data_IF_326530373985
#
_entry.id   IF_326530373985
#
_cell.length_a   1.000
_cell.length_b   1.000
_cell.length_c   1.000
_cell.angle_alpha   90.00
_cell.angle_beta   90.00
_cell.angle_gamma   90.00
#
_symmetry.space_group_name_H-M   'P 1'
#
loop_
_entity.id
_entity.type
_entity.pdbx_description
1 polymer ?
#
# COMPACT_ATOMS: atom_id res chain seq x y z
N UNK A 1 -14.73 6.16 12.97
CA UNK A 1 -13.13 6.52 12.39
C UNK A 1 -13.97 6.49 10.85
N UNK A 2 -13.25 7.57 10.17
CA UNK A 2 -13.56 7.26 8.40
C UNK A 2 -12.43 7.00 8.13
N UNK A 3 -12.47 5.54 7.49
CA UNK A 3 -11.34 5.33 6.70
C UNK A 3 -11.03 5.50 5.54
N UNK A 4 -9.74 6.48 5.63
CA UNK A 4 -9.34 7.49 4.75
C UNK A 4 -8.58 6.56 3.35
N UNK A 5 -9.79 6.83 2.49
CA UNK A 5 -9.33 5.89 1.15
C UNK A 5 -7.93 6.63 0.44
N UNK A 6 -7.24 5.22 0.26
CA UNK A 6 -5.76 5.49 -0.09
C UNK A 6 -5.89 6.03 -1.45
N UNK A 7 -5.02 7.94 -0.92
CA UNK A 7 -5.15 8.73 -2.36
C UNK A 7 -4.11 8.44 -3.29
N UNK A 8 -3.81 8.25 -4.62
CA UNK A 8 -2.98 7.94 -5.70
C UNK A 8 -1.78 9.20 -5.25
N UNK A 9 -0.63 8.87 -4.80
CA UNK A 9 0.24 9.74 -5.59
C UNK A 9 0.75 10.67 -6.21
N UNK A 10 1.16 11.49 -6.51
CA UNK A 10 1.88 12.66 -7.58
C UNK A 10 2.56 11.90 -8.40
N UNK A 11 2.35 12.09 -9.75
CA UNK A 11 3.34 11.74 -10.78
C UNK A 11 4.57 12.55 -10.55
N UNK A 12 5.46 11.44 -10.24
CA UNK A 12 7.21 11.85 -9.71
C UNK A 12 7.43 11.48 -8.39
N UNK A 13 6.03 10.81 -7.76
CA UNK A 13 6.47 10.19 -6.18
C UNK A 13 6.92 8.61 -6.65
N UNK A 14 7.92 8.34 -5.50
CA UNK A 14 8.72 6.88 -5.26
C UNK A 14 7.16 6.27 -4.79
N UNK A 15 7.35 5.15 -4.80
CA UNK A 15 6.38 4.21 -4.55
C UNK A 15 7.37 2.76 -4.15
N UNK A 16 7.05 2.60 -2.97
CA UNK A 16 7.91 1.05 -2.48
C UNK A 16 6.92 0.31 -3.00
N UNK A 17 7.47 -1.03 -3.50
CA UNK A 17 7.05 -2.18 -3.89
C UNK A 17 7.00 -3.40 -3.22
N UNK A 18 5.81 -4.02 -3.09
CA UNK A 18 5.54 -5.00 -1.80
C UNK A 18 6.75 -5.95 -1.78
N UNK A 19 6.72 -6.64 -0.83
CA UNK A 19 7.44 -7.03 -0.28
C UNK A 19 9.06 -7.28 -0.86
N UNK A 20 9.57 -6.08 -0.97
CA UNK A 20 10.78 -5.57 -1.53
C UNK A 20 10.98 -3.96 -0.87
N UNK A 21 12.26 -4.01 -0.72
CA UNK A 21 12.96 -2.74 0.04
C UNK A 21 13.00 -1.84 -1.69
N UNK A 22 12.61 -2.34 -2.67
CA UNK A 22 12.95 -1.46 -3.93
C UNK A 22 11.89 -1.05 -3.85
N UNK A 23 12.22 0.28 -4.44
CA UNK A 23 11.25 1.20 -5.13
C UNK A 23 11.17 1.33 -6.57
N UNK A 24 10.08 2.33 -7.28
CA UNK A 24 9.37 2.22 -8.43
C UNK A 24 9.05 4.43 -8.65
N UNK A 25 8.99 5.07 -9.15
CA UNK A 25 8.55 6.33 -9.63
C UNK A 25 7.25 6.16 -10.74
N UNK A 26 6.09 6.60 -10.01
CA UNK A 26 5.33 6.89 -10.91
C UNK A 26 5.30 7.71 -11.44
N UNK A 27 4.92 7.48 -13.12
CA UNK A 27 5.41 8.15 -14.06
C UNK A 27 3.96 8.49 -15.09
N UNK A 28 3.00 8.14 -14.94
CA UNK A 28 1.53 8.02 -15.64
C UNK A 28 0.50 7.52 -14.84
N UNK A 29 -0.69 7.95 -15.62
CA UNK A 29 -1.81 7.51 -14.73
C UNK A 29 -2.84 7.32 -15.63
N UNK A 30 -3.19 6.26 -16.47
CA UNK A 30 -4.66 6.52 -17.20
C UNK A 30 -5.33 5.52 -18.02
N UNK A 31 -5.80 5.42 -19.04
CA UNK A 31 -5.99 4.50 -19.56
C UNK A 31 -4.54 4.10 -20.99
N UNK A 32 -4.33 2.57 -21.46
CA UNK A 32 -3.35 1.54 -21.94
C UNK A 32 -3.82 1.57 -23.30
N UNK A 33 -3.49 1.95 -24.58
CA UNK A 33 -3.91 1.67 -25.86
C UNK A 33 -4.16 -0.24 -25.54
N UNK A 34 -5.20 -0.75 -26.44
CA UNK A 34 -5.99 -2.16 -26.41
C UNK A 34 -5.49 -3.02 -25.02
N UNK A 35 -5.44 -1.99 -23.84
CA UNK A 35 -5.74 -2.84 -22.52
C UNK A 35 -7.28 -1.90 -21.71
N UNK A 36 -8.13 -2.63 -21.28
CA UNK A 36 -8.95 -2.09 -20.89
C UNK A 36 -8.77 -2.32 -18.86
N UNK A 37 -9.51 -0.51 -18.38
CA UNK A 37 -9.01 -0.21 -17.22
C UNK A 37 -8.00 0.94 -17.00
N UNK A 38 -7.66 0.98 -15.78
CA UNK A 38 -6.58 2.47 -15.53
C UNK A 38 -5.35 1.77 -14.78
N UNK A 39 -4.48 2.14 -15.51
CA UNK A 39 -3.05 1.83 -15.31
C UNK A 39 -1.84 2.92 -14.84
N UNK A 40 -0.75 2.55 -14.01
CA UNK A 40 -0.16 3.32 -13.41
C UNK A 40 1.30 2.89 -14.36
N UNK A 41 1.65 3.70 -15.02
CA UNK A 41 2.75 3.76 -15.34
C UNK A 41 4.32 3.65 -14.48
N UNK A 42 5.43 2.93 -14.18
CA UNK A 42 6.26 2.75 -13.19
C UNK A 42 7.18 3.01 -14.09
N UNK A 43 8.64 3.89 -13.33
CA UNK A 43 9.73 3.08 -13.96
C UNK A 43 10.07 2.82 -12.64
N UNK A 44 10.74 1.55 -12.85
CA UNK A 44 11.52 0.47 -11.82
C UNK A 44 13.23 0.76 -11.58
N UNK A 45 13.86 1.10 -10.02
CA UNK A 45 14.99 2.01 -10.06
C UNK A 45 15.75 0.71 -9.66
N UNK A 46 17.16 0.92 -9.48
CA UNK A 46 17.89 0.05 -8.65
C UNK A 46 18.34 -0.96 -9.38
N UNK A 47 18.55 -2.52 -8.37
CA UNK A 47 18.35 -3.68 -8.60
C UNK A 47 17.60 -4.09 -9.91
N UNK A 48 15.89 -3.62 -9.84
CA UNK A 48 15.02 -3.68 -10.11
C UNK A 48 14.55 -3.06 -11.54
N UNK A 49 15.15 -2.12 -12.06
CA UNK A 49 15.52 -1.83 -13.12
C UNK A 49 15.43 -2.03 -14.62
N UNK A 50 16.22 -3.76 -14.41
CA UNK A 50 16.52 -4.70 -15.17
C UNK A 50 15.19 -5.90 -15.52
N UNK A 51 14.28 -5.84 -14.22
CA UNK A 51 13.02 -6.28 -14.21
C UNK A 51 11.37 -5.38 -14.80
N UNK A 52 11.98 -4.56 -15.72
CA UNK A 52 11.00 -3.84 -16.03
C UNK A 52 10.29 -4.68 -17.45
N UNK A 53 9.36 -4.29 -18.26
CA UNK A 53 9.09 -4.76 -19.62
C UNK A 53 9.15 -3.80 -20.22
N UNK A 54 8.89 -2.59 -20.54
CA UNK A 54 8.67 -1.54 -21.58
C UNK A 54 9.59 -0.13 -21.35
N UNK A 55 9.76 0.71 -22.44
CA UNK A 55 10.48 1.60 -22.19
C UNK A 55 9.48 3.14 -22.09
N UNK A 56 8.47 2.33 -21.15
CA UNK A 56 7.10 3.70 -21.57
C UNK A 56 6.47 3.84 -22.33
N UNK A 57 6.86 2.94 -23.73
CA UNK A 57 5.97 2.78 -24.77
C UNK A 57 5.05 1.58 -24.98
N UNK A 58 3.91 1.30 -25.65
CA UNK A 58 2.81 0.39 -25.66
C UNK A 58 2.30 0.77 -27.14
N UNK A 59 2.44 -0.58 -28.07
CA UNK A 59 2.17 0.13 -29.65
C UNK A 59 2.66 0.74 -30.27
N UNK A 60 3.47 1.30 -30.38
CA UNK A 60 4.11 2.86 -30.70
C UNK A 60 3.96 3.99 -30.33
N UNK A 61 2.64 3.97 -29.22
CA UNK A 61 2.32 5.08 -28.25
C UNK A 61 3.33 5.05 -26.94
N UNK A 62 3.97 6.11 -27.23
CA UNK A 62 4.79 6.74 -25.70
C UNK A 62 3.89 7.48 -24.51
N UNK A 63 3.67 6.75 -23.36
CA UNK A 63 3.14 6.81 -22.42
C UNK A 63 4.20 7.50 -21.08
N UNK A 64 5.00 7.20 -21.13
CA UNK A 64 6.20 8.07 -20.63
C UNK A 64 7.30 7.51 -20.32
N UNK A 65 8.60 8.51 -20.34
CA UNK A 65 9.76 8.05 -20.13
C UNK A 65 10.76 7.14 -18.84
N UNK A 66 11.86 6.51 -19.74
CA UNK A 66 12.51 5.84 -18.74
C UNK A 66 13.88 6.07 -18.63
N UNK A 67 14.27 6.54 -17.54
CA UNK A 67 15.98 6.74 -17.36
C UNK A 67 16.99 5.46 -17.82
N UNK A 68 16.30 4.07 -17.49
CA UNK A 68 17.02 3.18 -17.30
C UNK A 68 16.26 2.25 -19.23
N UNK A 69 16.92 2.14 -20.01
CA UNK A 69 16.15 1.09 -20.65
C UNK A 69 15.09 -0.64 -20.09
N UNK A 70 13.91 -0.06 -20.83
CA UNK A 70 12.91 -1.37 -20.31
C UNK A 70 12.75 -1.46 -18.77
N UNK A 71 12.99 -0.64 -18.08
CA UNK A 71 12.73 0.18 -16.35
C UNK A 71 11.72 0.19 -16.27
N UNK A 72 10.78 0.26 -17.51
CA UNK A 72 9.45 0.58 -17.39
C UNK A 72 8.17 -0.61 -17.33
N UNK A 73 6.85 -0.72 -16.52
CA UNK A 73 5.98 -1.25 -15.85
C UNK A 73 4.79 -0.69 -15.49
N UNK A 74 3.66 -0.93 -16.53
CA UNK A 74 2.33 -0.78 -15.98
C UNK A 74 1.92 -1.94 -15.13
N UNK A 75 0.55 -1.09 -14.38
CA UNK A 75 0.21 -1.95 -13.28
C UNK A 75 -0.70 -1.47 -13.08
N UNK A 76 -2.33 -2.17 -13.01
CA UNK A 76 -2.88 -1.70 -13.16
C UNK A 76 -3.17 -0.46 -11.73
N UNK A 77 -4.04 0.38 -11.76
CA UNK A 77 -4.32 1.55 -10.39
C UNK A 77 -4.82 0.41 -9.27
N UNK A 78 -5.56 0.01 -9.22
CA UNK A 78 -6.18 -0.64 -8.15
C UNK A 78 -5.19 -1.69 -7.52
N UNK A 79 -4.17 -2.55 -8.35
CA UNK A 79 -2.50 -3.00 -7.73
C UNK A 79 -2.01 -2.05 -6.72
N UNK A 80 -1.77 -0.20 -7.14
CA UNK A 80 -0.86 0.55 -7.14
C UNK A 80 -1.79 0.86 -5.63
N UNK A 81 -3.30 1.01 -5.24
CA UNK A 81 -4.07 1.52 -4.33
C UNK A 81 -3.94 0.28 -2.89
N UNK A 82 -3.74 -0.92 -3.49
CA UNK A 82 -3.68 -2.20 -2.33
C UNK A 82 -1.93 -1.89 -1.65
N UNK A 83 -1.14 -1.54 -2.38
CA UNK A 83 0.07 -1.53 -2.18
C UNK A 83 0.61 -0.10 -1.27
N UNK A 84 -0.42 0.88 -1.52
CA UNK A 84 -0.48 2.05 -0.49
C UNK A 84 -1.26 1.73 0.61
N UNK A 85 -2.40 0.84 0.92
CA UNK A 85 -2.90 0.50 1.96
C UNK A 85 -2.48 -0.23 3.13
N UNK A 86 -1.11 -1.11 2.65
CA UNK A 86 -0.56 -1.62 3.43
C UNK A 86 0.86 -1.27 4.33
N UNK A 87 1.15 0.06 3.96
CA UNK A 87 2.11 0.73 4.25
C UNK A 87 2.07 1.17 5.79
N UNK A 88 0.72 0.96 6.84
CA UNK A 88 0.41 1.99 8.40
C UNK A 88 0.59 0.45 9.02
N UNK A 89 2.20 -0.37 8.96
CA UNK A 89 2.23 -1.07 10.56
C UNK A 89 4.02 -1.02 10.67
N UNK A 90 4.21 0.46 11.58
CA UNK A 90 4.99 0.51 12.08
C UNK A 90 5.00 0.52 13.75
N UNK A 91 5.18 -0.09 14.47
CA UNK A 91 4.95 0.18 15.94
C UNK A 91 5.66 1.85 16.45
N UNK A 92 4.82 2.59 16.89
CA UNK A 92 5.73 3.61 17.43
C UNK A 92 5.83 3.31 18.81
N UNK A 93 7.20 3.83 19.82
CA UNK A 93 6.52 3.96 20.85
C UNK A 93 6.10 4.46 21.80
N UNK A 94 5.57 3.83 22.47
CA UNK A 94 4.20 5.02 23.30
C UNK A 94 5.51 4.91 24.58
N UNK A 95 4.91 6.83 25.07
CA UNK A 95 5.68 6.89 26.43
C UNK A 95 4.60 6.65 27.12
N UNK A 96 5.60 5.98 28.71
CA UNK A 96 4.85 5.02 29.59
C UNK A 96 4.03 5.73 29.82
N UNK A 97 2.62 5.10 30.04
CA UNK A 97 1.33 5.50 30.91
C UNK A 97 1.79 4.26 32.06
N UNK A 98 1.80 5.38 33.38
CA UNK A 98 1.63 4.75 34.61
C UNK A 98 0.11 3.62 34.30
N UNK A 99 0.15 2.86 35.50
CA UNK A 99 -0.25 1.49 36.10
C UNK A 99 -1.96 2.10 36.52
N UNK A 100 -3.04 2.33 36.30
CA UNK A 100 -4.15 2.07 36.91
C UNK A 100 -3.94 0.70 38.61
N UNK A 101 -3.87 1.17 39.25
CA UNK A 101 -3.97 0.04 40.80
C UNK A 101 -5.08 -0.53 40.69
N UNK A 102 -5.09 -1.72 40.71
CA UNK A 102 -5.80 -3.15 41.28
C UNK A 102 -6.90 -2.55 42.32
N UNK A 103 -8.13 -2.32 42.31
CA UNK A 103 -8.98 -2.44 42.78
C UNK A 103 -9.54 -4.08 43.35
N UNK A 104 -10.23 -4.88 44.04
CA UNK A 104 -9.97 -6.47 44.31
C UNK A 104 -11.94 -6.46 44.05
N UNK A 105 -12.28 -7.01 43.60
CA UNK A 105 -13.63 -8.00 43.96
C UNK A 105 -14.17 -8.14 44.99
N UNK A 106 -15.11 -7.31 45.38
CA UNK A 106 -16.09 -8.17 46.30
C UNK A 106 -17.69 -8.04 45.56
N UNK A 107 -18.50 -9.27 46.60
CA UNK A 107 -19.66 -9.25 45.63
C UNK A 107 -21.28 -9.08 45.89
N UNK A 108 -21.73 -9.60 46.40
CA UNK A 108 -23.51 -8.94 46.00
C UNK A 108 -24.01 -8.82 46.91
N UNK A 109 -24.70 -7.69 47.39
CA UNK A 109 -25.35 -7.53 48.30
C UNK A 109 -27.28 -6.81 47.50
N UNK A 110 -28.04 -7.81 47.74
CA UNK A 110 -29.90 -7.48 48.29
C UNK A 110 -30.24 -5.77 48.29
N UNK A 111 -31.25 -5.97 47.47
CA UNK A 111 -32.83 -5.16 47.67
C UNK A 111 -32.83 -4.69 48.87
N UNK A 112 -33.29 -3.47 48.72
CA UNK A 112 -34.29 -2.91 49.54
C UNK A 112 -35.93 -2.79 48.72
N UNK A 113 -36.72 -3.33 49.31
CA UNK A 113 -38.46 -3.05 48.89
C UNK A 113 -38.55 -1.99 48.99
N UNK A 114 -39.64 -1.36 48.20
CA UNK A 114 -40.41 0.15 47.44
C UNK A 114 -40.96 0.52 49.08
N UNK A 115 -40.46 1.91 49.21
CA UNK A 115 -41.47 2.64 50.21
C UNK A 115 -42.28 3.62 49.30
N UNK A 116 -43.56 3.38 49.89
CA UNK A 116 -44.48 4.53 49.16
C UNK A 116 -44.13 5.58 49.39
N UNK A 117 -44.33 6.26 48.47
CA UNK A 117 -44.47 8.06 48.37
C UNK A 117 -45.61 8.45 47.51
N UNK A 118 -46.73 8.68 47.93
CA UNK A 118 -48.04 9.17 47.58
C UNK A 118 -47.69 9.47 46.46
N UNK A 119 -47.98 9.64 45.16
CA UNK A 119 -47.83 10.48 43.77
C UNK A 119 -49.28 12.25 43.95
N UNK A 120 -49.10 12.61 44.76
CA UNK A 120 -49.78 13.86 44.36
C UNK A 120 -49.70 14.21 42.66
N UNK A 121 -51.17 14.05 42.03
CA UNK A 121 -51.10 14.21 40.72
C UNK A 121 -50.57 15.96 40.40
N UNK A 122 -49.44 15.41 39.70
CA UNK A 122 -49.09 16.51 38.98
C UNK A 122 -48.40 16.25 37.39
N UNK A 123 -49.47 16.45 36.52
CA UNK A 123 -49.28 16.24 35.57
C UNK A 123 -48.00 16.65 34.21
N UNK A 124 -47.20 16.54 35.24
CA UNK A 124 -45.36 17.65 34.43
C UNK A 124 -44.49 16.11 34.77
N UNK A 125 -44.45 14.86 35.49
CA UNK A 125 -43.40 13.81 35.36
C UNK A 125 -43.74 13.38 34.11
N UNK A 126 -44.46 13.08 33.62
CA UNK A 126 -44.75 12.21 32.63
C UNK A 126 -44.32 12.63 31.22
N UNK A 127 -43.98 14.07 31.34
CA UNK A 127 -42.84 14.53 29.95
C UNK A 127 -42.02 14.58 30.35
N UNK A 128 -41.05 14.42 31.20
CA UNK A 128 -39.68 14.36 31.39
C UNK A 128 -39.16 12.80 31.07
N UNK A 129 -39.81 11.89 31.77
CA UNK A 129 -39.92 10.27 31.49
C UNK A 129 -40.32 10.00 29.99
N UNK A 130 -40.92 10.58 29.27
CA UNK A 130 -41.03 10.53 27.55
C UNK A 130 -40.20 11.17 26.88
N UNK A 131 -39.84 12.11 27.36
CA UNK A 131 -38.27 12.69 26.58
C UNK A 131 -36.74 11.50 26.91
N UNK A 132 -36.98 11.50 28.04
CA UNK A 132 -35.59 10.05 28.26
C UNK A 132 -35.83 8.74 27.63
N UNK A 133 -37.26 8.30 27.37
CA UNK A 133 -37.33 7.13 26.58
C UNK A 133 -36.98 8.03 24.98
N UNK A 134 -37.74 8.63 24.76
CA UNK A 134 -37.22 9.44 23.16
C UNK A 134 -35.68 9.40 22.98
N UNK A 135 -35.22 9.77 23.75
CA UNK A 135 -33.76 10.03 23.64
C UNK A 135 -32.69 8.79 23.76
N UNK A 136 -33.39 7.68 24.49
CA UNK A 136 -33.08 6.39 24.55
C UNK A 136 -33.37 5.77 23.29
N UNK A 137 -34.43 5.78 22.80
CA UNK A 137 -34.84 5.21 21.61
C UNK A 137 -33.80 5.63 20.28
N UNK A 138 -33.28 7.44 19.93
CA UNK A 138 -32.79 7.53 19.15
C UNK A 138 -31.33 7.03 19.21
N UNK A 139 -30.71 7.07 20.18
CA UNK A 139 -29.62 6.50 21.08
C UNK A 139 -29.30 4.66 20.30
N UNK A 140 -30.37 3.93 20.44
CA UNK A 140 -30.61 2.92 20.25
C UNK A 140 -30.47 2.44 18.58
N UNK A 141 -31.16 3.16 18.01
CA UNK A 141 -31.58 3.24 16.43
C UNK A 141 -29.71 4.31 15.85
N UNK A 142 -29.25 4.97 16.78
CA UNK A 142 -27.68 5.01 16.22
C UNK A 142 -26.57 3.94 17.04
N UNK A 143 -26.64 2.73 17.58
CA UNK A 143 -26.13 2.12 18.17
C UNK A 143 -27.03 1.03 16.99
N UNK A 144 -27.37 0.91 16.39
CA UNK A 144 -28.00 -0.35 15.80
C UNK A 144 -27.35 -0.18 14.34
N UNK A 145 -27.26 1.42 13.98
CA UNK A 145 -26.94 1.75 12.99
C UNK A 145 -25.44 1.45 12.67
N UNK A 146 -24.52 1.74 13.57
CA UNK A 146 -23.15 1.83 14.25
C UNK A 146 -23.25 0.00 14.07
N UNK A 147 -23.44 -1.04 14.78
CA UNK A 147 -23.38 -2.74 14.13
C UNK A 147 -23.68 -2.92 13.36
N UNK A 148 -24.67 -2.20 12.23
CA UNK A 148 -24.69 -2.63 10.76
C UNK A 148 -23.39 -2.29 9.89
N UNK A 149 -22.99 -1.91 10.37
CA UNK A 149 -22.04 -1.13 9.75
C UNK A 149 -21.02 -1.74 10.09
N UNK A 150 -20.60 -1.75 11.31
CA UNK A 150 -19.48 -2.55 11.81
C UNK A 150 -19.92 -4.04 11.22
N UNK A 151 -20.80 -4.96 11.07
CA UNK A 151 -21.26 -6.07 10.38
C UNK A 151 -20.37 -6.26 9.00
N UNK A 152 -20.92 -4.84 7.96
CA UNK A 152 -20.48 -4.51 6.53
C UNK A 152 -19.18 -4.38 6.44
N UNK A 153 -18.47 -3.62 7.49
CA UNK A 153 -17.02 -3.80 7.62
C UNK A 153 -16.72 -5.27 7.78
N UNK A 154 -17.00 -6.28 9.01
CA UNK A 154 -16.54 -7.50 9.13
C UNK A 154 -16.75 -8.55 7.75
N UNK A 155 -17.50 -8.07 6.72
CA UNK A 155 -17.98 -8.97 5.54
C UNK A 155 -16.91 -8.38 4.45
N UNK A 156 -16.89 -7.26 4.63
CA UNK A 156 -15.61 -6.36 3.44
C UNK A 156 -14.00 -6.81 3.63
N UNK A 157 -13.66 -7.11 4.84
CA UNK A 157 -12.19 -7.37 5.37
C UNK A 157 -12.12 -8.83 5.23
N UNK A 158 -13.43 -9.49 4.87
CA UNK A 158 -13.43 -11.23 5.10
C UNK A 158 -13.06 -11.49 3.63
N UNK A 159 -13.45 -10.94 2.35
CA UNK A 159 -13.59 -10.63 1.39
C UNK A 159 -12.36 -11.01 1.14
N UNK A 160 -11.61 -9.31 1.88
CA UNK A 160 -9.99 -9.02 1.28
C UNK A 160 -9.42 -10.20 1.73
N UNK A 161 -9.54 -10.49 3.06
CA UNK A 161 -8.70 -12.01 3.24
C UNK A 161 -8.66 -13.24 2.60
N UNK A 162 -9.76 -13.05 2.06
CA UNK A 162 -9.76 -14.46 1.13
C UNK A 162 -9.03 -14.15 -0.27
N UNK A 163 -9.08 -12.85 -0.75
CA UNK A 163 -8.23 -12.07 -1.51
C UNK A 163 -6.62 -12.53 -1.58
N UNK A 164 -6.13 -11.87 -0.39
CA UNK A 164 -4.86 -11.95 0.13
C UNK A 164 -4.36 -13.46 -0.10
N UNK A 165 -5.40 -14.42 0.97
CA UNK A 165 -5.00 -16.10 0.56
C UNK A 165 -4.47 -16.17 -0.82
N UNK A 166 -5.85 -16.11 -1.58
CA UNK A 166 -5.22 -16.62 -2.81
C UNK A 166 -4.24 -16.49 -3.71
N UNK A 167 -4.01 -14.80 -2.98
CA UNK A 167 -2.36 -14.17 -3.53
C UNK A 167 -1.65 -14.81 -2.75
N UNK A 168 -1.51 -14.83 -1.98
CA UNK A 168 0.05 -16.23 -1.43
C UNK A 168 0.08 -17.37 -2.00
N UNK A 169 -1.18 -18.33 -1.92
CA UNK A 169 -1.35 -18.90 -3.06
C UNK A 169 -0.36 -19.22 -4.11
N UNK A 170 -1.32 -18.43 -4.96
CA UNK A 170 -0.40 -18.29 -6.30
C UNK A 170 1.53 -17.16 -6.58
N UNK A 171 1.72 -16.76 -4.92
CA UNK A 171 3.09 -16.70 -4.98
C UNK A 171 3.92 -17.72 -4.40
N UNK A 172 3.23 -18.69 -3.66
CA UNK A 172 3.44 -19.74 -3.02
C UNK A 172 4.10 -20.74 -4.42
N UNK A 173 2.92 -21.02 -5.39
CA UNK A 173 2.72 -21.94 -6.48
C UNK A 173 4.17 -21.51 -7.18
N UNK A 174 4.07 -19.98 -7.48
CA UNK A 174 5.38 -19.39 -8.47
C UNK A 174 6.55 -19.54 -7.99
N UNK A 175 6.77 -19.72 -6.26
CA UNK A 175 8.58 -20.09 -5.99
C UNK A 175 8.70 -21.24 -6.01
N UNK A 176 7.57 -22.36 -5.59
CA UNK A 176 7.41 -23.45 -6.15
C UNK A 176 8.21 -23.99 -7.21
N UNK A 177 7.66 -23.72 -8.53
CA UNK A 177 8.09 -24.14 -9.83
C UNK A 177 9.61 -22.97 -9.66
N UNK A 178 10.20 -21.71 -9.48
CA UNK A 178 11.58 -21.06 -9.79
C UNK A 178 12.22 -22.35 -8.88
N UNK A 179 11.76 -22.81 -7.37
CA UNK A 179 12.78 -23.48 -7.09
C UNK A 179 13.08 -25.20 -7.48
N UNK A 180 11.90 -25.48 -8.39
CA UNK A 180 11.79 -26.76 -8.77
C UNK A 180 13.14 -26.65 -10.03
N UNK A 181 12.83 -25.27 -10.94
CA UNK A 181 13.82 -24.98 -11.88
C UNK A 181 15.48 -24.91 -11.47
N UNK A 182 15.63 -24.56 -10.22
CA UNK A 182 16.57 -24.23 -9.30
C UNK A 182 17.67 -25.31 -9.75
N UNK A 183 16.82 -26.58 -8.89
CA UNK A 183 16.90 -27.76 -8.42
C UNK A 183 17.28 -28.36 -9.50
N UNK A 184 16.43 -28.44 -10.79
CA UNK A 184 17.15 -28.87 -11.97
C UNK A 184 18.15 -28.83 -12.58
N UNK A 185 18.33 -27.32 -12.78
CA UNK A 185 19.52 -26.58 -12.74
C UNK A 185 20.99 -27.33 -12.16
N UNK A 186 20.50 -27.24 -10.69
CA UNK A 186 21.50 -27.43 -10.02
C UNK A 186 21.81 -28.97 -9.81
N UNK A 187 20.79 -30.22 -10.21
CA UNK A 187 21.09 -31.63 -10.48
C UNK A 187 22.02 -31.55 -12.01
N UNK A 188 21.13 -30.98 -12.67
CA UNK A 188 21.97 -31.23 -14.24
C UNK A 188 23.62 -30.12 -14.55
N UNK A 189 23.68 -29.56 -13.62
CA UNK A 189 25.27 -29.04 -13.23
C UNK A 189 26.13 -30.08 -12.41
N UNK A 190 25.65 -30.62 -11.36
CA UNK A 190 26.39 -31.42 -10.72
C UNK A 190 26.57 -32.81 -11.15
N UNK A 191 25.70 -33.24 -12.17
CA UNK A 191 25.80 -34.24 -13.36
C UNK A 191 27.00 -34.32 -14.14
N UNK A 192 27.35 -32.83 -15.03
CA UNK A 192 27.81 -32.32 -15.52
C UNK A 192 29.41 -32.33 -15.05
N UNK A 193 29.48 -31.53 -13.59
CA UNK A 193 30.67 -31.65 -12.82
C UNK A 193 31.10 -33.55 -12.74
N UNK A 194 30.14 -34.23 -12.02
CA UNK A 194 30.57 -35.60 -11.82
C UNK A 194 31.05 -36.21 -13.47
N UNK A 195 30.15 -36.07 -14.75
CA UNK A 195 31.18 -36.55 -15.49
C UNK A 195 32.30 -36.30 -16.27
N UNK A 196 32.93 -34.78 -15.80
CA UNK A 196 33.87 -34.05 -15.86
C UNK A 196 35.22 -34.69 -14.90
N UNK A 197 34.39 -34.81 -14.17
CA UNK A 197 35.62 -35.73 -12.78
C UNK A 197 35.87 -37.33 -13.29
N UNK A 198 34.97 -37.66 -14.18
CA UNK A 198 35.77 -38.86 -14.27
C UNK A 198 36.39 -39.54 -15.91
N UNK A 199 36.30 -38.19 -16.32
CA UNK A 199 36.92 -37.87 -17.83
C UNK A 199 38.36 -37.48 -17.57
N UNK A 200 38.31 -36.92 -16.20
CA UNK A 200 39.92 -36.42 -15.63
C UNK A 200 40.41 -37.82 -15.43
N UNK A 201 39.97 -38.17 -14.09
CA UNK A 201 40.45 -39.69 -13.64
C UNK A 201 40.82 -40.66 -14.47
N UNK A 202 39.91 -40.64 -15.48
CA UNK A 202 40.33 -42.01 -17.05
C UNK A 202 41.93 -41.12 -17.39
N UNK A 203 42.07 -39.65 -17.93
CA UNK A 203 43.04 -39.32 -18.44
C UNK A 203 44.26 -39.38 -17.54
N UNK A 204 43.98 -39.21 -16.15
CA UNK A 204 45.15 -39.07 -15.21
C UNK A 204 45.44 -40.58 -15.17
N UNK A 205 44.86 -41.51 -15.44
CA UNK A 205 45.36 -42.90 -15.47
C UNK A 205 46.21 -43.33 -16.49
N UNK A 206 45.61 -42.88 -17.96
CA UNK A 206 46.40 -42.87 -19.16
C UNK A 206 47.69 -42.09 -18.86
N UNK A 207 47.63 -41.02 -18.28
CA UNK A 207 48.83 -40.56 -18.23
C UNK A 207 49.91 -41.01 -17.70
N UNK A 208 49.28 -41.96 -16.65
CA UNK A 208 50.14 -42.77 -15.60
C UNK A 208 50.86 -43.77 -16.50
N UNK A 209 49.70 -44.19 -17.50
CA UNK A 209 50.53 -45.70 -17.77
C UNK A 209 51.40 -45.59 -19.17
N UNK A 210 51.15 -44.34 -19.64
CA UNK A 210 52.30 -43.65 -20.66
C UNK A 210 53.47 -42.98 -20.24
N UNK A 211 53.21 -42.52 -18.98
CA UNK A 211 54.88 -42.17 -18.27
C UNK A 211 55.85 -43.75 -17.87
N UNK A 212 54.91 -44.74 -17.56
CA UNK A 212 55.16 -46.10 -17.31
C UNK A 212 56.05 -46.63 -18.54
N UNK A 213 55.61 -46.96 -19.56
CA UNK A 213 55.91 -46.91 -20.81
C UNK A 213 56.74 -46.70 -21.59
N UNK A 214 57.20 -44.79 -21.24
CA UNK A 214 58.37 -44.28 -21.31
C UNK A 214 59.84 -44.63 -21.18
N UNK A 215 59.37 -45.21 -19.13
CA UNK A 215 60.40 -45.50 -18.57
C UNK A 215 61.10 -46.68 -18.82
N UNK A 216 60.30 -47.35 -19.23
CA UNK A 216 60.79 -49.14 -19.79
C UNK A 216 61.75 -48.88 -21.38
N UNK A 217 62.17 -47.76 -22.12
CA UNK A 217 62.28 -47.82 -23.16
C UNK A 217 63.86 -48.02 -23.14
N UNK A 218 64.93 -48.89 -23.25
CA UNK A 218 66.19 -49.17 -23.93
C UNK A 218 66.92 -47.96 -24.49
N UNK A 219 67.35 -47.10 -23.62
CA UNK A 219 68.27 -45.94 -24.96
C UNK A 219 68.98 -46.60 -25.59
N UNK A 220 69.89 -46.21 -27.09
CA UNK A 220 69.55 -45.35 -27.49
C UNK A 220 69.32 -44.60 -29.39
N UNK A 221 69.12 -43.91 -30.30
CA UNK A 221 69.90 -43.43 -30.36
C UNK A 221 69.73 -41.94 -31.11
N UNK A 222 71.00 -41.28 -31.13
CA UNK A 222 71.41 -39.79 -31.15
C UNK A 222 69.74 -38.83 -30.78
N UNK A 223 70.48 -37.96 -29.36
CA UNK A 223 68.90 -37.52 -29.02
C UNK A 223 69.10 -36.09 -29.32
N UNK A 224 70.13 -35.52 -29.13
CA UNK A 224 70.20 -33.99 -29.64
C UNK A 224 69.02 -33.16 -29.73
N UNK A 225 68.14 -33.76 -30.74
CA UNK A 225 66.93 -32.83 -31.28
C UNK A 225 65.72 -32.94 -30.51
N UNK A 226 65.90 -34.34 -29.53
CA UNK A 226 64.34 -34.45 -28.72
C UNK A 226 64.46 -33.53 -27.45
N UNK A 227 66.02 -34.04 -26.89
CA UNK A 227 66.63 -33.00 -25.79
C UNK A 227 66.29 -31.80 -26.08
N UNK A 228 66.56 -31.07 -27.13
CA UNK A 228 66.14 -29.47 -27.30
C UNK A 228 64.90 -29.33 -27.44
N UNK A 229 63.49 -30.35 -28.36
CA UNK A 229 62.13 -30.09 -28.19
C UNK A 229 61.33 -30.30 -26.92
N UNK A 230 61.74 -31.22 -26.17
CA UNK A 230 61.91 -31.16 -24.52
C UNK A 230 61.93 -29.99 -23.55
N UNK A 231 63.24 -29.43 -23.49
CA UNK A 231 63.68 -27.78 -23.00
C UNK A 231 62.63 -27.03 -24.04
N UNK A 232 62.52 -27.24 -24.90
CA UNK A 232 61.41 -26.29 -25.42
C UNK A 232 60.34 -26.13 -25.05
N UNK A 233 59.58 -27.93 -24.66
CA UNK A 233 58.37 -27.71 -24.06
C UNK A 233 58.44 -27.51 -22.69
N UNK A 234 58.85 -27.78 -22.07
CA UNK A 234 59.19 -27.46 -20.41
C UNK A 234 59.09 -25.73 -20.40
N UNK A 235 59.99 -25.17 -21.33
CA UNK A 235 59.83 -23.50 -21.74
C UNK A 235 58.50 -23.52 -21.87
N UNK A 236 57.93 -23.47 -23.07
CA UNK A 236 56.51 -23.25 -22.67
C UNK A 236 55.36 -24.00 -21.74
N UNK A 237 55.68 -25.00 -21.22
CA UNK A 237 54.57 -24.99 -19.73
C UNK A 237 54.85 -24.56 -18.84
N UNK A 238 56.14 -23.85 -18.48
CA UNK A 238 56.40 -22.58 -17.44
C UNK A 238 55.70 -21.76 -17.80
N UNK A 239 56.23 -21.20 -19.35
CA UNK A 239 55.34 -19.98 -19.39
C UNK A 239 53.46 -20.36 -19.11
N UNK A 240 52.88 -21.10 -19.53
CA UNK A 240 51.76 -21.37 -19.62
C UNK A 240 50.97 -21.35 -17.97
N UNK A 241 52.03 -22.03 -16.85
CA UNK A 241 51.82 -22.28 -15.98
C UNK A 241 51.94 -20.42 -15.19
N UNK A 242 53.21 -19.96 -15.30
CA UNK A 242 53.26 -18.14 -15.40
C UNK A 242 52.06 -17.84 -15.73
N UNK A 243 51.93 -18.09 -17.16
CA UNK A 243 50.05 -17.16 -17.50
C UNK A 243 49.27 -17.44 -16.51
N UNK A 244 49.20 -18.44 -16.12
CA UNK A 244 47.66 -19.08 -15.51
C UNK A 244 48.23 -18.59 -13.93
N UNK A 245 49.03 -18.55 -13.44
CA UNK A 245 49.41 -17.67 -12.20
C UNK A 245 49.29 -16.04 -11.97
N UNK A 246 49.76 -15.56 -12.97
CA UNK A 246 49.52 -14.69 -13.06
C UNK A 246 47.82 -14.46 -13.32
N UNK A 247 46.72 -14.97 -14.32
CA UNK A 247 45.45 -14.49 -14.42
C UNK A 247 44.81 -14.95 -13.18
N UNK A 248 45.36 -16.09 -12.73
CA UNK A 248 44.72 -16.11 -11.28
C UNK A 248 44.49 -15.34 -10.27
N UNK A 249 45.98 -14.49 -10.06
CA UNK A 249 46.36 -13.56 -9.31
C UNK A 249 45.69 -12.38 -9.63
N UNK A 250 45.08 -11.96 -11.03
CA UNK A 250 44.32 -10.91 -11.67
C UNK A 250 42.88 -11.39 -11.33
N UNK A 251 42.49 -12.05 -11.10
CA UNK A 251 40.92 -12.29 -10.68
C UNK A 251 40.77 -12.28 -9.34
N UNK A 252 41.27 -12.61 -8.67
CA UNK A 252 41.49 -12.61 -7.01
C UNK A 252 41.24 -11.46 -6.74
N UNK A 253 42.44 -10.60 -7.77
CA UNK A 253 42.07 -8.63 -7.43
C UNK A 253 41.17 -8.29 -7.53
N UNK A 254 40.80 -8.69 -8.44
CA UNK A 254 39.29 -7.74 -9.42
C UNK A 254 38.19 -8.53 -8.32
N UNK A 255 37.66 -9.90 -7.89
CA UNK A 255 37.16 -9.80 -6.62
C UNK A 255 37.37 -9.26 -5.70
N UNK A 256 38.15 -9.22 -5.31
CA UNK A 256 38.79 -8.18 -4.16
C UNK A 256 38.63 -6.66 -4.31
N UNK A 257 38.52 -6.22 -5.39
CA UNK A 257 38.32 -4.64 -6.02
C UNK A 257 36.65 -4.69 -5.67
N UNK A 258 35.41 -5.55 -5.80
CA UNK A 258 34.56 -5.98 -6.17
C UNK A 258 34.26 -6.08 -4.63
N UNK A 259 34.35 -6.77 -3.41
CA UNK A 259 34.03 -6.65 -2.19
C UNK A 259 34.46 -5.72 -1.80
N UNK A 260 35.25 -4.37 -2.00
CA UNK A 260 35.13 -3.12 -1.52
C UNK A 260 34.47 -2.20 -2.14
N UNK A 261 34.01 -2.40 -3.48
CA UNK A 261 32.73 -1.70 -4.12
C UNK A 261 31.60 -2.32 -3.22
N UNK A 262 31.30 -3.23 -2.97
CA UNK A 262 30.02 -3.82 -2.54
C UNK A 262 30.17 -3.44 -1.26
N UNK A 263 31.04 -3.16 -0.17
CA UNK A 263 31.48 -2.37 1.43
C UNK A 263 30.98 -1.21 1.42
N UNK A 264 31.52 -0.18 0.04
CA UNK A 264 31.08 1.19 0.18
C UNK A 264 29.89 1.50 0.05
N UNK A 265 29.78 0.98 -1.04
CA UNK A 265 27.84 0.82 -1.92
C UNK A 265 26.87 0.45 -0.22
N UNK A 266 27.24 -0.33 0.27
CA UNK A 266 26.68 -0.66 1.59
C UNK A 266 26.27 0.73 2.64
N UNK A 267 28.00 0.98 3.33
CA UNK A 267 28.02 1.79 3.70
C UNK A 267 27.10 3.70 3.37
N UNK A 268 27.79 3.82 2.04
CA UNK A 268 26.97 5.30 1.50
C UNK A 268 25.36 4.56 1.53
N UNK A 269 24.44 3.26 1.49
CA UNK A 269 23.27 3.40 1.74
C UNK A 269 23.06 3.69 3.10
N UNK A 270 23.60 3.23 4.00
CA UNK A 270 23.63 3.38 5.61
C UNK A 270 23.33 5.30 5.94
N UNK A 271 24.31 5.91 5.10
CA UNK A 271 24.75 7.39 4.95
C UNK A 271 23.00 8.00 4.28
N UNK A 272 22.99 7.43 3.39
CA UNK A 272 21.83 8.09 2.89
C UNK A 272 20.41 8.03 3.67
N UNK A 273 20.17 6.55 4.10
CA UNK A 273 19.02 6.27 5.15
C UNK A 273 19.04 7.49 6.40
N UNK A 274 20.80 7.30 7.20
CA UNK A 274 20.49 8.67 8.25
C UNK A 274 20.26 10.13 7.80
N UNK A 275 20.02 10.57 6.36
CA UNK A 275 20.19 11.72 5.59
C UNK A 275 18.67 11.71 5.23
N UNK A 276 17.87 10.41 4.99
CA UNK A 276 16.91 10.89 4.89
C UNK A 276 15.84 10.51 6.01
N UNK A 277 16.15 9.87 7.26
CA UNK A 277 15.79 10.23 8.48
C UNK A 277 15.76 12.10 8.99
N UNK A 278 16.96 12.39 9.07
CA UNK A 278 16.75 13.70 9.06
C UNK A 278 16.52 14.60 8.53
N UNK A 279 16.50 14.68 7.03
CA UNK A 279 15.61 15.62 6.56
C UNK A 279 14.14 15.29 6.40
N UNK A 280 13.65 13.74 7.09
CA UNK A 280 11.80 13.65 7.02
C UNK A 280 11.89 14.43 8.61
N UNK A 281 12.80 14.88 9.26
CA UNK A 281 12.29 14.78 11.16
C UNK A 281 11.91 16.47 10.89
N UNK A 282 13.29 17.14 10.25
CA UNK A 282 12.48 18.73 10.36
C UNK A 282 11.95 19.48 9.14
N UNK A 283 11.56 18.45 8.21
CA UNK A 283 10.15 18.86 7.62
C UNK A 283 8.86 18.31 8.44
N UNK A 284 8.94 17.64 8.77
CA UNK A 284 7.61 16.96 9.87
C UNK A 284 7.69 17.75 11.03
N UNK A 285 8.62 18.26 11.84
CA UNK A 285 8.59 19.42 13.23
C UNK A 285 8.27 20.54 12.19
N UNK A 286 8.69 21.13 11.36
CA UNK A 286 8.51 22.36 10.94
C UNK A 286 6.97 22.73 10.08
N UNK A 287 6.42 21.29 9.86
CA UNK A 287 4.83 21.34 9.33
C UNK A 287 4.08 21.28 10.45
N UNK A 288 4.22 20.52 11.39
CA UNK A 288 3.55 20.69 13.06
C UNK A 288 3.74 21.50 13.44
N UNK A 289 4.77 22.57 13.21
CA UNK A 289 4.74 23.78 14.43
C UNK A 289 4.17 24.97 13.47
N UNK A 290 3.64 24.73 12.11
CA UNK A 290 2.96 25.81 11.26
C UNK A 290 1.43 25.55 11.36
N UNK A 291 1.30 23.74 11.30
CA UNK A 291 -0.13 23.86 11.62
C UNK A 291 -0.42 23.87 13.12
N UNK A 292 0.32 24.06 14.23
CA UNK A 292 -0.48 24.51 15.51
C UNK A 292 -0.60 26.13 15.73
N UNK A 293 0.27 26.42 14.57
CA UNK A 293 0.26 27.76 15.45
C UNK A 293 -0.93 28.00 14.33
N UNK A 294 -1.63 27.84 13.13
CA UNK A 294 -2.56 28.03 12.14
C UNK A 294 -3.82 27.48 13.17
N UNK A 295 -3.53 26.71 14.18
CA UNK A 295 -4.81 25.52 15.06
C UNK A 295 -5.23 27.10 16.08
N UNK A 296 -3.81 27.60 16.64
CA UNK A 296 -4.43 29.00 17.75
C UNK A 296 -4.83 29.75 17.02
N UNK A 297 -4.66 30.30 15.44
CA UNK A 297 -5.27 31.63 15.22
C UNK A 297 -6.46 30.68 14.78
N UNK A 298 -6.99 30.19 14.82
CA UNK A 298 -8.28 29.55 14.35
C UNK A 298 -9.33 29.12 15.40
N UNK A 299 -8.77 29.43 16.55
CA UNK A 299 -9.28 28.78 17.95
C UNK A 299 -9.54 30.24 19.02
N UNK A 300 -8.71 31.05 18.53
CA UNK A 300 -8.42 32.60 19.26
C UNK A 300 -9.82 33.54 18.29
N UNK A 301 -10.13 32.90 16.47
CA UNK A 301 -11.63 33.76 15.77
C UNK A 301 -12.75 33.11 16.62
N UNK A 302 -12.35 31.75 16.81
CA UNK A 302 -13.56 30.94 17.60
C UNK A 302 -14.46 31.64 18.49
N UNK A 303 -13.34 31.63 19.56
CA UNK A 303 -13.73 32.50 20.82
C UNK A 303 -14.45 33.81 20.67
N UNK A 304 -13.58 35.09 19.58
CA UNK A 304 -14.46 36.04 18.68
C UNK A 304 -15.28 36.30 18.33
N UNK A 305 -15.83 34.41 17.24
CA UNK A 305 -17.56 34.59 17.15
C UNK A 305 -18.28 33.73 17.96
N UNK A 306 -18.02 33.31 19.15
CA UNK A 306 -18.62 33.14 20.01
C UNK A 306 -18.83 34.44 21.04
N UNK A 307 -17.87 35.28 21.36
CA UNK A 307 -18.19 36.94 21.99
C UNK A 307 -19.15 37.48 21.16
N UNK A 308 -19.44 36.84 19.65
CA UNK A 308 -20.46 37.80 19.35
C UNK A 308 -22.05 37.39 19.14
N UNK A 309 -21.82 35.58 19.55
CA UNK A 309 -23.40 34.97 19.97
C UNK A 309 -24.19 35.08 21.33
N UNK A 310 -23.45 35.75 22.15
CA UNK A 310 -23.79 36.37 23.54
C UNK A 310 -24.83 37.65 23.01
N UNK A 311 -24.71 38.15 22.04
CA UNK A 311 -25.41 39.57 21.85
C UNK A 311 -26.55 39.13 20.66
N UNK A 312 -27.77 38.55 20.94
CA UNK A 312 -28.75 38.38 20.22
C UNK A 312 -30.04 37.55 20.73
N UNK A 313 -30.09 37.40 22.06
CA UNK A 313 -30.96 36.73 23.25
C UNK A 313 -32.27 37.54 23.27
N UNK A 314 -32.34 38.49 22.71
CA UNK A 314 -33.67 39.68 22.48
C UNK A 314 -34.33 40.35 21.63
N UNK A 315 -35.47 39.33 20.97
CA UNK A 315 -35.59 40.16 19.58
C UNK A 315 -36.34 38.86 18.42
N UNK A 316 -37.70 38.93 18.38
CA UNK A 316 -38.27 38.22 17.61
C UNK A 316 -38.08 38.86 16.06
N UNK A 317 -37.90 38.38 15.04
CA UNK A 317 -37.40 38.72 13.68
C UNK A 317 -38.42 39.43 13.22
N UNK A 318 -38.22 40.60 12.87
CA UNK A 318 -38.87 41.58 12.19
C UNK A 318 -40.05 41.16 10.81
N UNK A 319 -41.41 40.82 10.94
CA UNK A 319 -42.30 40.59 10.10
C UNK A 319 -42.01 42.11 8.76
N UNK A 320 -41.44 41.43 7.77
CA UNK A 320 -41.46 42.70 6.97
C UNK A 320 -42.83 43.04 6.12
N UNK A 321 -43.51 43.99 6.35
CA UNK A 321 -45.33 44.50 6.22
C UNK A 321 -44.57 45.28 4.75
N UNK A 322 -44.86 45.08 3.31
CA UNK A 322 -44.49 46.01 2.15
C UNK A 322 -45.55 46.97 2.58
N UNK A 323 -44.94 47.93 1.57
CA UNK A 323 -44.74 49.68 1.47
C UNK A 323 -46.75 49.58 0.88
N UNK A 324 -47.07 48.53 -0.19
CA UNK A 324 -48.36 48.54 -0.46
C UNK A 324 -49.22 47.44 -0.45
N UNK A 325 -50.20 47.42 -0.47
CA UNK A 325 -51.20 46.07 -0.14
C UNK A 325 -51.61 45.63 -1.41
N UNK A 326 -50.53 44.93 -1.73
CA UNK A 326 -50.40 43.82 -2.70
C UNK A 326 -50.87 42.72 -2.14
N UNK A 327 -52.01 42.48 -2.92
CA UNK A 327 -52.82 40.91 -3.04
C UNK A 327 -51.79 39.85 -3.43
N UNK A 328 -51.01 39.05 -2.42
CA UNK A 328 -50.06 37.99 -3.19
C UNK A 328 -51.16 37.20 -4.26
N UNK A 329 -51.85 37.01 -4.48
CA UNK A 329 -52.87 36.50 -5.64
C UNK A 329 -53.09 36.56 -6.43
N UNK A 330 -53.03 38.43 -6.85
CA UNK A 330 -53.16 38.71 -7.69
C UNK A 330 -51.95 38.62 -8.93
N UNK A 331 -52.90 38.08 -10.25
CA UNK A 331 -52.31 37.29 -11.54
C UNK A 331 -51.87 36.16 -11.43
N UNK A 332 -52.01 35.26 -10.49
CA UNK A 332 -52.07 34.06 -10.27
C UNK A 332 -53.37 33.07 -10.58
N UNK A 333 -53.52 32.43 -11.81
CA UNK A 333 -54.66 31.71 -12.61
C UNK A 333 -55.26 30.78 -11.12
N UNK A 334 -56.05 30.52 -10.78
CA UNK A 334 -56.70 29.75 -10.01
C UNK A 334 -56.36 28.42 -9.73
N UNK A 335 -56.11 27.57 -8.92
CA UNK A 335 -55.39 26.31 -9.24
C UNK A 335 -56.58 25.24 -8.05
N UNK A 336 -57.18 24.12 -9.09
CA UNK A 336 -57.34 23.47 -7.92
C UNK A 336 -56.63 21.99 -7.47
N UNK A 337 -56.28 21.68 -6.30
CA UNK A 337 -55.87 20.70 -5.44
C UNK A 337 -56.51 19.08 -5.29
N UNK A 338 -57.84 19.31 -6.06
CA UNK A 338 -57.89 18.09 -6.54
C UNK A 338 -58.03 17.60 -7.62
N UNK A 339 -57.82 18.12 -8.79
CA UNK A 339 -57.90 17.62 -9.84
C UNK A 339 -56.78 18.37 -10.73
N UNK A 340 -56.04 19.26 -9.62
CA UNK A 340 -54.50 19.27 -10.25
C UNK A 340 -54.58 20.00 -11.72
N UNK A 341 -55.48 21.42 -11.91
CA UNK A 341 -55.67 22.15 -13.05
C UNK A 341 -55.65 23.85 -12.56
N UNK A 342 -55.46 24.56 -13.57
CA UNK A 342 -55.59 25.74 -13.29
C UNK A 342 -56.85 26.33 -13.78
N UNK A 343 -57.34 27.56 -13.49
CA UNK A 343 -58.96 28.12 -14.25
C UNK A 343 -60.36 27.53 -12.90
N UNK A 344 -60.02 26.90 -11.70
CA UNK A 344 -61.59 27.24 -11.12
C UNK A 344 -60.42 26.69 -9.61
N UNK A 345 -61.16 27.08 -8.33
CA UNK A 345 -60.91 26.74 -7.01
C UNK A 345 -60.80 25.35 -7.25
N UNK A 346 -60.26 24.54 -5.37
CA UNK A 346 -61.01 23.48 -5.06
C UNK A 346 -62.28 23.22 -4.60
N UNK A 347 -62.89 24.47 -4.69
CA UNK A 347 -64.40 24.43 -4.25
C UNK A 347 -65.18 24.41 -5.15
N UNK A 348 -65.08 24.90 -6.56
CA UNK A 348 -65.56 24.63 -7.66
C UNK A 348 -65.42 23.94 -8.46
N UNK A 349 -64.96 22.58 -8.42
CA UNK A 349 -64.34 21.74 -8.97
C UNK A 349 -65.38 20.99 -9.52
N UNK A 350 -65.52 20.60 -10.75
CA UNK A 350 -66.75 20.31 -11.38
C UNK A 350 -66.36 18.52 -11.62
N UNK A 351 -65.56 17.81 -11.15
CA UNK A 351 -65.07 16.28 -10.37
C UNK A 351 -65.69 16.46 -8.68
N UNK A 352 -66.02 17.05 -8.25
CA UNK A 352 -66.19 17.00 -6.62
C UNK A 352 -66.97 16.08 -6.13
N UNK A 353 -67.98 16.43 -6.83
CA UNK A 353 -69.41 15.63 -7.02
C UNK A 353 -69.49 13.93 -6.94
N UNK A 354 -68.30 13.14 -7.53
CA UNK A 354 -68.70 11.98 -8.62
C UNK A 354 -68.18 10.75 -7.46
N UNK A 355 -68.03 11.38 -6.09
CA UNK A 355 -67.31 10.67 -4.73
C UNK A 355 -68.59 10.39 -3.78
N UNK A 356 -69.99 10.85 -3.92
CA UNK A 356 -71.20 10.94 -2.96
C UNK A 356 -72.16 9.41 -3.37
N UNK A 357 -71.77 8.58 -4.50
CA UNK A 357 -72.48 7.30 -4.68
C UNK A 357 -71.59 6.07 -4.88
N UNK A 358 -70.91 6.23 -3.43
CA UNK A 358 -70.11 4.81 -3.14
C UNK A 358 -70.34 4.73 -1.96
N UNK A 359 -71.87 4.32 -1.35
CA UNK A 359 -71.87 3.48 0.02
C UNK A 359 -72.32 2.17 -0.15
#
# INVERSE_FOLDING_TARGET
MQASTPVLPPIGSVISLPNSSDIAILKYVGSVDNHDGVFCGLELCGALASSGKNDGIINGIEYFQVSVPKSGLFVPLRKILGWLSHTHTQPQPQPPQSLPQSQPLLQPQLLPQPNSVSIESTSSGSVAATKEIEELKRHIISLEKQLLLRENDLKELDIQLDELDATLRSNDARLARKEERFNRYKVEKEEEISMLLTTIESLEKKIVELEERLSVQPQVPDNSELVKRIEQLEKELKLEKDNFSSFKAQKSNEINELRKFEMKNYTLELEIEKLREHQHNEDTDSLVNDLRKQIEERDERLKELEGLKTIKSSGELPIYKPQTEVDPSAGREDFCNYCDTSGHTTGDCPYEKDNLEIF
#
